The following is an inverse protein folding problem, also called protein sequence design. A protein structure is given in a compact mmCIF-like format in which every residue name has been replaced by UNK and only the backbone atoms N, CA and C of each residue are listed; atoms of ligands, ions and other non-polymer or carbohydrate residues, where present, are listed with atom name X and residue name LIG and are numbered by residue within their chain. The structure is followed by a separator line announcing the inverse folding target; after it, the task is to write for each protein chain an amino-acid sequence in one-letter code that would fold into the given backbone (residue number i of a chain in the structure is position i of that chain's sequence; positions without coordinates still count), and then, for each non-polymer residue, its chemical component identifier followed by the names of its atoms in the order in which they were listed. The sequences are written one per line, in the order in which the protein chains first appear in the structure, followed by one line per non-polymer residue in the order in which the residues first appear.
data_IF_490556595346
#
_entry.id   IF_490556595346
#
_cell.length_a   1.000
_cell.length_b   1.000
_cell.length_c   1.000
_cell.angle_alpha   90.00
_cell.angle_beta   90.00
_cell.angle_gamma   90.00
#
_symmetry.space_group_name_H-M   'P 1'
#
loop_
_entity.id
_entity.type
_entity.pdbx_description
1 polymer ?
#
# COMPACT_ATOMS: atom_id res chain seq x y z
N UNK A 1 -2.34 7.21 -23.05
CA UNK A 1 -3.14 6.13 -23.45
C UNK A 1 -4.02 5.03 -23.24
N UNK A 2 -3.51 4.44 -22.27
CA UNK A 2 -4.36 3.04 -21.17
C UNK A 2 -6.11 3.94 -21.51
N UNK A 3 -6.19 5.08 -20.63
CA UNK A 3 -7.62 4.92 -21.00
C UNK A 3 -8.64 5.28 -22.30
N UNK A 4 -7.54 5.80 -23.50
CA UNK A 4 -8.62 5.54 -24.57
C UNK A 4 -8.66 3.96 -25.37
N UNK A 5 -7.65 3.52 -24.88
CA UNK A 5 -7.77 2.21 -25.28
C UNK A 5 -8.91 1.03 -24.57
N UNK A 6 -8.94 1.24 -23.21
CA UNK A 6 -9.56 0.58 -22.40
C UNK A 6 -11.03 0.91 -22.58
N UNK A 7 -11.11 1.94 -23.11
CA UNK A 7 -13.11 3.00 -23.43
C UNK A 7 -12.74 2.37 -24.77
N UNK A 8 -12.18 2.04 -25.58
CA UNK A 8 -12.10 1.27 -26.90
C UNK A 8 -12.52 0.50 -27.10
N UNK A 9 -11.60 -0.63 -26.38
CA UNK A 9 -12.27 -2.16 -26.07
C UNK A 9 -13.55 -2.35 -25.08
N UNK A 10 -13.98 -1.22 -24.76
CA UNK A 10 -15.24 -1.39 -23.83
C UNK A 10 -16.57 -0.75 -24.48
N UNK A 11 -15.81 -0.70 -25.93
CA UNK A 11 -16.96 -0.38 -26.53
C UNK A 11 -17.59 1.36 -26.21
N UNK A 12 -17.12 2.30 -25.21
CA UNK A 12 -17.28 3.15 -24.58
C UNK A 12 -17.81 3.03 -23.75
N UNK A 13 -18.34 2.15 -23.17
CA UNK A 13 -18.62 1.74 -21.53
C UNK A 13 -17.59 2.16 -20.48
N UNK A 14 -18.35 3.20 -19.60
CA UNK A 14 -17.06 3.49 -19.03
C UNK A 14 -16.96 2.69 -17.59
N UNK A 15 -17.73 2.07 -17.12
CA UNK A 15 -17.71 1.31 -15.94
C UNK A 15 -16.89 0.13 -16.31
N UNK A 16 -17.08 -0.59 -17.63
CA UNK A 16 -16.33 -1.38 -18.16
C UNK A 16 -14.87 -1.26 -17.97
N UNK A 17 -14.51 -0.09 -18.94
CA UNK A 17 -13.07 0.70 -18.85
C UNK A 17 -12.33 1.01 -17.87
N UNK A 18 -13.01 1.18 -17.12
CA UNK A 18 -12.81 1.18 -15.41
C UNK A 18 -12.40 -0.01 -14.82
N UNK A 19 -13.02 -1.40 -15.06
CA UNK A 19 -12.45 -2.49 -14.83
C UNK A 19 -11.45 -2.94 -15.55
N UNK A 20 -11.25 -2.71 -16.93
CA UNK A 20 -10.10 -3.66 -17.19
C UNK A 20 -9.12 -2.47 -16.84
N UNK A 21 -9.50 -0.92 -16.71
CA UNK A 21 -8.04 -0.59 -16.21
C UNK A 21 -7.54 -1.06 -14.83
N UNK A 22 -8.65 -1.24 -13.75
CA UNK A 22 -8.18 -1.94 -12.75
C UNK A 22 -7.50 -3.23 -12.65
N UNK A 23 -7.74 -3.98 -13.48
CA UNK A 23 -7.07 -5.26 -13.71
C UNK A 23 -5.64 -5.22 -14.53
N UNK A 24 -5.57 -4.39 -15.14
CA UNK A 24 -4.30 -3.90 -16.45
C UNK A 24 -3.37 -2.92 -15.21
N UNK A 25 -3.97 -2.25 -14.32
CA UNK A 25 -3.52 -1.95 -12.99
C UNK A 25 -2.63 -2.54 -11.98
N UNK A 26 -3.36 -3.99 -11.38
CA UNK A 26 -2.72 -4.07 -10.74
C UNK A 26 -1.96 -5.86 -11.24
N UNK A 27 -1.85 -5.96 -12.68
CA UNK A 27 -0.74 -6.36 -13.51
C UNK A 27 0.37 -5.91 -13.76
N UNK A 28 0.42 -4.44 -13.62
CA UNK A 28 1.40 -3.47 -14.15
C UNK A 28 1.90 -3.37 -12.80
N UNK A 29 1.47 -3.54 -11.40
CA UNK A 29 2.04 -3.26 -10.02
C UNK A 29 2.74 -4.52 -9.98
N UNK A 30 2.70 -5.75 -10.24
CA UNK A 30 3.36 -7.14 -10.25
C UNK A 30 4.56 -7.21 -11.36
N UNK A 31 4.25 -6.35 -12.14
CA UNK A 31 5.85 -6.66 -12.78
C UNK A 31 6.63 -5.60 -12.25
N UNK A 32 6.19 -4.51 -11.45
CA UNK A 32 7.38 -3.72 -11.22
C UNK A 32 8.03 -4.02 -9.63
N UNK A 33 7.56 -5.09 -8.88
CA UNK A 33 7.57 -5.55 -7.37
C UNK A 33 9.35 -6.17 -7.67
N UNK A 34 10.17 -6.25 -8.34
CA UNK A 34 11.22 -6.32 -8.62
C UNK A 34 11.95 -5.62 -8.72
N UNK A 35 11.64 -4.10 -8.99
CA UNK A 35 12.56 -3.18 -9.44
C UNK A 35 12.99 -2.63 -8.36
N UNK A 36 14.48 -1.87 -8.16
CA UNK A 36 15.00 -1.73 -6.61
C UNK A 36 14.11 -0.30 -6.29
N UNK A 37 13.69 -0.39 -4.93
CA UNK A 37 13.55 1.23 -4.30
C UNK A 37 14.28 1.65 -3.32
N UNK A 38 14.87 2.67 -3.25
CA UNK A 38 15.95 3.43 -3.03
C UNK A 38 15.11 4.82 -2.39
N UNK A 39 14.25 5.37 -2.79
CA UNK A 39 14.28 6.42 -2.22
C UNK A 39 12.64 6.26 -0.93
N UNK A 40 11.98 7.16 -0.90
CA UNK A 40 10.91 6.71 0.09
C UNK A 40 10.41 7.88 0.65
N UNK A 41 9.76 7.62 2.33
CA UNK A 41 9.70 8.46 3.19
C UNK A 41 9.36 7.40 4.86
N UNK A 42 9.88 8.08 5.75
CA UNK A 42 9.63 7.39 7.02
C UNK A 42 8.09 7.89 7.57
N UNK A 43 7.42 7.85 8.12
CA UNK A 43 6.46 8.15 8.76
C UNK A 43 5.63 7.97 9.54
N UNK A 44 5.32 8.53 10.91
CA UNK A 44 4.98 8.15 12.14
C UNK A 44 3.12 8.50 12.27
N UNK A 45 2.79 7.66 13.32
CA UNK A 45 1.49 7.93 13.86
C UNK A 45 1.52 8.12 15.45
N UNK A 46 1.14 9.13 15.97
CA UNK A 46 0.64 9.18 17.21
C UNK A 46 -0.80 9.05 17.62
N UNK A 47 -1.30 8.32 18.16
CA UNK A 47 -2.68 8.39 18.78
C UNK A 47 -2.93 8.98 19.82
N UNK A 48 -4.52 9.53 20.51
CA UNK A 48 -4.47 10.07 21.36
C UNK A 48 -4.14 9.62 22.51
N UNK A 49 -3.59 10.28 23.01
CA UNK A 49 -3.39 10.43 24.37
C UNK A 49 -1.67 9.76 24.32
N UNK A 50 -0.82 9.85 23.15
CA UNK A 50 0.26 9.85 23.61
C UNK A 50 0.59 8.11 24.02
N UNK A 51 -0.12 6.91 24.13
CA UNK A 51 0.08 5.15 24.70
C UNK A 51 0.52 4.66 23.48
N UNK A 52 0.04 5.12 22.19
CA UNK A 52 0.61 4.55 21.36
C UNK A 52 1.43 4.89 20.46
N UNK A 53 2.26 4.77 19.85
CA UNK A 53 2.93 4.92 18.73
C UNK A 53 3.19 4.32 17.32
N UNK A 54 3.39 4.50 16.30
CA UNK A 54 3.99 3.52 15.05
C UNK A 54 4.52 4.71 13.77
N UNK A 55 5.42 3.71 13.13
CA UNK A 55 6.30 4.26 12.12
C UNK A 55 6.60 2.89 10.92
N UNK A 56 6.16 3.98 9.96
CA UNK A 56 6.62 3.08 8.86
C UNK A 56 7.44 3.78 7.68
N UNK A 57 8.58 2.83 7.48
CA UNK A 57 9.48 2.97 6.15
C UNK A 57 8.51 2.61 5.03
N UNK A 58 7.69 3.21 4.01
CA UNK A 58 7.35 3.25 2.92
C UNK A 58 8.71 3.83 1.30
N UNK A 59 8.75 2.45 1.11
CA UNK A 59 9.49 3.24 -0.33
C UNK A 59 9.08 3.02 -1.51
N UNK A 60 10.41 3.94 -2.27
CA UNK A 60 9.73 4.28 -3.74
C UNK A 60 10.65 4.38 -4.68
N UNK A 61 10.69 4.51 -6.48
CA UNK A 61 11.71 4.25 -7.10
C UNK A 61 12.53 5.93 -6.86
N UNK A 62 11.89 6.62 -6.98
CA UNK A 62 12.17 8.28 -6.50
C UNK A 62 11.72 9.18 -6.04
N UNK A 63 12.88 10.05 -5.29
CA UNK A 63 12.44 11.64 -4.83
C UNK A 63 11.19 12.25 -5.08
N UNK A 64 10.99 11.85 -6.23
CA UNK A 64 9.56 12.69 -7.27
C UNK A 64 8.45 12.62 -6.58
N UNK A 65 8.54 10.77 -6.61
CA UNK A 65 7.32 10.33 -6.11
C UNK A 65 6.62 10.32 -4.43
N UNK A 66 8.12 10.20 -3.80
CA UNK A 66 8.25 10.31 -2.59
C UNK A 66 7.86 11.49 -1.63
N UNK A 67 7.61 12.89 -2.90
CA UNK A 67 7.28 13.89 -1.96
C UNK A 67 5.83 14.47 -2.54
N UNK A 68 5.09 13.59 -3.05
CA UNK A 68 3.77 13.65 -3.47
C UNK A 68 2.41 13.34 -2.49
N UNK A 69 1.68 14.60 -2.65
CA UNK A 69 0.50 14.36 -1.02
C UNK A 69 -0.43 12.70 -1.39
N UNK A 70 -0.22 12.28 -2.70
CA UNK A 70 -0.43 10.95 -2.27
C UNK A 70 0.07 9.68 -1.68
N UNK A 71 1.32 10.08 -1.63
CA UNK A 71 2.42 8.84 -1.48
C UNK A 71 2.43 9.26 0.05
N UNK A 72 2.54 10.25 0.44
CA UNK A 72 2.95 10.82 2.02
C UNK A 72 1.47 10.79 2.52
N UNK A 73 -0.16 10.41 2.22
CA UNK A 73 -1.38 10.47 2.42
C UNK A 73 -0.76 8.71 2.72
N UNK A 74 -0.76 8.16 1.98
CA UNK A 74 -0.47 6.22 2.29
C UNK A 74 0.31 5.94 3.17
N UNK A 75 1.25 7.23 3.06
CA UNK A 75 2.47 6.43 4.20
C UNK A 75 1.59 6.93 5.34
N UNK A 76 0.91 7.87 5.54
CA UNK A 76 0.06 8.01 7.16
C UNK A 76 -0.94 7.32 7.25
N UNK A 77 -1.52 6.74 6.32
CA UNK A 77 -2.42 5.72 6.59
C UNK A 77 -1.99 4.14 6.99
N UNK A 78 -1.26 3.65 6.31
CA UNK A 78 -0.09 2.60 6.87
C UNK A 78 0.35 2.85 8.32
N UNK A 79 0.92 4.19 8.56
CA UNK A 79 1.42 4.16 9.95
C UNK A 79 -0.05 3.82 11.13
N UNK A 80 -1.06 4.47 10.52
CA UNK A 80 -2.24 4.64 11.59
C UNK A 80 -2.69 3.09 11.74
N UNK A 81 -2.40 2.18 10.59
CA UNK A 81 -3.46 1.07 10.53
C UNK A 81 -2.35 0.24 11.21
N UNK A 82 -1.09 0.18 11.04
CA UNK A 82 -0.31 -0.44 12.50
C UNK A 82 -0.59 0.10 13.56
N UNK A 83 -0.59 1.34 14.20
CA UNK A 83 -0.85 1.57 15.70
C UNK A 83 -2.61 0.81 15.94
N UNK A 84 -3.12 0.86 15.06
CA UNK A 84 -4.48 0.31 15.64
C UNK A 84 -4.59 -1.52 15.41
N UNK A 85 -3.77 -1.97 14.61
CA UNK A 85 -4.09 -3.15 13.76
C UNK A 85 -3.13 -4.39 14.19
N UNK A 86 -1.93 -3.26 14.49
CA UNK A 86 -0.37 -4.33 15.10
C UNK A 86 -0.26 -5.57 14.49
N UNK A 87 0.25 -5.46 13.53
CA UNK A 87 0.59 -6.83 12.68
C UNK A 87 2.12 -6.91 12.85
N UNK A 88 2.01 -8.23 12.88
CA UNK A 88 3.85 -9.19 13.11
C UNK A 88 4.80 -9.17 11.86
N UNK A 89 4.10 -9.08 10.64
CA UNK A 89 4.74 -9.43 9.38
C UNK A 89 4.14 -7.89 8.60
N UNK A 90 4.95 -8.01 7.94
CA UNK A 90 4.72 -6.82 6.54
C UNK A 90 3.80 -8.21 5.19
N UNK A 91 4.67 -8.96 5.06
CA UNK A 91 4.61 -9.97 3.82
C UNK A 91 4.19 -11.16 4.44
N UNK A 92 3.12 -12.26 3.53
CA UNK A 92 3.01 -13.53 3.35
C UNK A 92 4.30 -14.26 3.38
N UNK A 93 5.13 -14.37 2.55
CA UNK A 93 6.53 -14.62 2.56
C UNK A 93 7.77 -13.81 3.54
N UNK A 94 7.50 -13.47 4.35
CA UNK A 94 8.60 -12.81 5.71
C UNK A 94 8.85 -14.09 6.62
N UNK A 95 9.89 -13.73 6.86
CA UNK A 95 11.02 -15.50 7.76
C UNK A 95 9.86 -15.27 8.85
N UNK A 96 8.83 -16.38 9.48
CA UNK A 96 8.08 -16.62 10.47
C UNK A 96 6.99 -16.71 10.13
N UNK A 97 6.27 -16.02 9.11
CA UNK A 97 5.02 -15.46 8.64
C UNK A 97 4.03 -16.54 7.86
N UNK A 98 4.72 -17.82 8.16
CA UNK A 98 3.93 -19.27 7.14
C UNK A 98 2.75 -19.83 8.09
N UNK A 99 2.84 -19.52 9.12
CA UNK A 99 1.55 -20.08 10.14
C UNK A 99 0.38 -18.75 10.49
N UNK A 100 0.56 -17.86 10.26
CA UNK A 100 0.68 -16.65 10.69
C UNK A 100 -1.08 -15.80 10.13
N UNK A 101 -2.22 -15.78 10.64
CA UNK A 101 -3.80 -15.42 10.78
C UNK A 101 -3.63 -13.99 9.05
N UNK A 102 -4.24 -13.54 8.56
CA UNK A 102 -4.66 -12.47 7.85
C UNK A 102 -4.24 -11.33 8.35
N UNK A 103 -4.88 -11.20 9.52
CA UNK A 103 -4.49 -10.13 10.52
C UNK A 103 -3.27 -9.93 11.08
N UNK A 104 -2.67 -10.91 11.06
CA UNK A 104 -0.76 -10.46 11.33
C UNK A 104 0.22 -10.16 10.39
N UNK A 105 -0.20 -9.98 8.87
CA UNK A 105 0.07 -9.91 7.97
C UNK A 105 -0.67 -8.20 7.44
N UNK A 106 0.81 -7.20 7.13
CA UNK A 106 -0.35 -6.23 7.19
C UNK A 106 -0.27 -5.70 5.73
N UNK A 107 -0.04 -6.47 4.88
CA UNK A 107 -0.54 -6.42 3.50
C UNK A 107 -1.68 -7.27 3.42
N UNK A 108 -2.63 -8.37 4.18
CA UNK A 108 -3.52 -9.07 4.21
C UNK A 108 -4.46 -8.37 4.91
N UNK A 109 -4.11 -7.53 5.54
CA UNK A 109 -5.04 -6.70 6.56
C UNK A 109 -6.38 -5.81 5.63
N UNK A 110 -7.56 -5.63 6.19
CA UNK A 110 -8.53 -4.94 5.69
C UNK A 110 -8.13 -3.39 5.85
N UNK A 111 -8.27 -2.25 5.25
CA UNK A 111 -7.84 -1.12 5.73
C UNK A 111 -9.36 -0.58 6.98
N UNK A 112 -8.65 -0.23 7.82
CA UNK A 112 -9.23 0.15 8.99
C UNK A 112 -10.36 1.35 8.61
N UNK A 113 -10.20 2.34 8.21
CA UNK A 113 -10.78 3.52 7.29
C UNK A 113 -11.92 3.03 5.96
N UNK A 114 -11.54 1.49 5.37
CA UNK A 114 -12.53 0.96 4.43
C UNK A 114 -12.32 -0.19 4.45
N UNK A 115 -12.94 -1.02 5.10
CA UNK A 115 -12.68 -2.22 4.97
C UNK A 115 -12.91 -3.16 3.87
N UNK A 116 -13.41 -2.71 2.96
CA UNK A 116 -13.59 -3.46 1.92
C UNK A 116 -12.92 -3.17 0.29
N UNK A 117 -11.63 -3.03 1.05
CA UNK A 117 -10.10 -3.11 0.41
C UNK A 117 -9.32 -3.44 1.53
N UNK A 118 -8.17 -4.34 0.77
CA UNK A 118 -7.08 -4.56 1.52
C UNK A 118 -5.75 -3.68 1.26
N UNK A 119 -4.79 -3.18 2.41
CA UNK A 119 -3.46 -2.76 2.53
C UNK A 119 -2.94 -3.02 0.94
N UNK A 120 -2.64 -4.59 0.80
CA UNK A 120 -2.14 -4.95 -0.64
C UNK A 120 -3.12 -4.06 -2.00
N UNK A 121 -4.33 -3.61 -1.67
CA UNK A 121 -4.98 -3.14 -2.83
C UNK A 121 -4.53 -1.90 -3.10
N UNK A 122 -4.42 -1.06 -1.65
CA UNK A 122 -4.50 0.21 -1.65
C UNK A 122 -2.71 0.68 -2.25
N UNK A 123 -1.87 -0.27 -2.05
CA UNK A 123 -0.50 -0.59 -2.70
C UNK A 123 -0.58 -0.49 -3.79
N UNK A 124 -1.12 -1.42 -4.31
CA UNK A 124 -1.14 -2.11 -6.22
C UNK A 124 -1.74 -0.83 -6.72
N UNK A 125 -2.78 -0.19 -6.15
CA UNK A 125 -3.36 0.83 -6.72
C UNK A 125 -2.81 2.61 -6.70
N UNK A 126 -1.59 2.43 -6.02
CA UNK A 126 -0.87 3.60 -6.30
C UNK A 126 0.49 3.21 -6.96
N UNK A 127 0.97 1.93 -6.90
CA UNK A 127 2.03 1.61 -8.24
C UNK A 127 1.61 1.65 -9.33
N UNK A 128 0.19 1.50 -9.73
CA UNK A 128 -0.56 1.73 -10.98
C UNK A 128 -1.00 3.11 -11.33
N UNK A 129 -0.64 4.34 -10.21
CA UNK A 129 -1.50 5.77 -10.75
C UNK A 129 -0.01 6.61 -10.99
N UNK A 130 1.51 6.05 -10.09
CA UNK A 130 2.55 6.50 -10.03
C UNK A 130 3.50 5.85 -11.15
N UNK A 131 3.20 4.87 -11.00
CA UNK A 131 4.14 4.12 -12.41
C UNK A 131 5.66 3.66 -11.82
N UNK A 132 5.28 3.47 -10.66
CA UNK A 132 6.65 3.13 -9.74
C UNK A 132 6.38 1.52 -8.89
N UNK A 133 7.28 1.24 -8.43
CA UNK A 133 7.56 0.02 -7.25
C UNK A 133 7.14 0.65 -5.99
N UNK A 134 6.59 0.32 -5.42
CA UNK A 134 6.33 0.64 -3.50
C UNK A 134 5.85 -0.51 -3.02
N UNK A 135 7.20 -0.75 -1.83
CA UNK A 135 7.30 -1.59 -1.08
C UNK A 135 7.41 -1.01 0.56
N UNK A 136 6.55 -1.77 1.15
CA UNK A 136 6.41 -1.61 2.62
C UNK A 136 7.86 -2.19 3.13
N UNK A 137 9.49 -1.40 4.08
CA UNK A 137 10.03 -2.29 4.46
C UNK A 137 10.28 -2.39 6.02
N UNK A 138 9.86 -1.64 6.58
CA UNK A 138 9.45 -1.69 7.51
C UNK A 138 8.33 -1.13 8.76
N UNK A 139 8.17 -1.45 9.52
CA UNK A 139 6.98 -1.68 10.92
C UNK A 139 7.85 -1.01 11.37
N UNK A 140 7.41 -0.54 12.55
CA UNK A 140 7.33 -0.67 14.32
C UNK A 140 6.16 -0.02 14.99
N UNK A 141 5.97 -0.52 15.74
CA UNK A 141 4.89 -0.09 16.90
C UNK A 141 5.28 0.12 18.61
N UNK A 142 5.28 0.82 19.64
CA UNK A 142 5.34 0.96 20.66
C UNK A 142 4.22 1.32 21.32
N UNK A 143 3.65 0.38 22.52
CA UNK A 143 2.45 0.52 23.15
C UNK A 143 2.70 0.79 24.75
N UNK A 144 2.36 1.62 25.13
CA UNK A 144 1.98 1.43 26.77
C UNK A 144 1.01 1.05 27.67
N UNK A 145 0.34 0.12 27.10
CA UNK A 145 -0.10 -1.37 27.49
C UNK A 145 0.45 -1.50 29.28
#
# INVERSE_FOLDING_TARGET
MAAKKALEESSGDVSKAEEILKQQGLSNALKKSGRETSEGVIQSYIHAGNKIGAMVELKCETDFVARTEEFINLSKDLAMQVAAMSPSYIYPDDEGAKDSTPEEILVSQSFIKDPSITIEDMIKSMISKVGENIKVSKIIKFDLS
#
